data_IF_655488053844
#
_entry.id   IF_655488053844
#
_cell.length_a   1.000
_cell.length_b   1.000
_cell.length_c   1.000
_cell.angle_alpha   90.00
_cell.angle_beta   90.00
_cell.angle_gamma   90.00
#
_symmetry.space_group_name_H-M   'P 1'
#
loop_
_entity.id
_entity.type
_entity.pdbx_description
1 polymer ?
#
# COMPACT_ATOMS: atom_id res chain seq x y z
N UNK A 1 -3.18 -11.58 1.39
CA UNK A 1 -2.35 -10.36 1.01
C UNK A 1 -2.26 -10.81 -0.39
N UNK A 2 -1.62 -9.35 -1.08
CA UNK A 2 -1.11 -8.87 -2.17
C UNK A 2 -0.67 -8.87 -2.56
N UNK A 3 0.42 -8.87 -4.11
CA UNK A 3 1.61 -8.89 -4.39
C UNK A 3 1.33 -7.70 -5.53
N UNK A 4 1.99 -6.93 -5.23
CA UNK A 4 2.08 -5.52 -6.41
C UNK A 4 3.66 -5.18 -6.82
N UNK A 5 3.49 -4.37 -8.16
CA UNK A 5 4.75 -3.78 -8.35
C UNK A 5 4.48 -2.33 -8.38
N UNK A 6 4.91 -2.11 -7.22
CA UNK A 6 5.20 -0.75 -6.78
C UNK A 6 5.86 0.62 -8.15
N UNK A 7 7.16 0.11 -8.74
CA UNK A 7 7.66 0.63 -9.42
C UNK A 7 7.35 0.81 -10.74
N UNK A 8 5.96 -0.04 -11.21
CA UNK A 8 5.20 -0.39 -12.44
C UNK A 8 3.80 0.96 -12.00
N UNK A 9 3.39 0.70 -11.03
CA UNK A 9 2.20 1.42 -10.28
C UNK A 9 2.79 2.79 -10.57
N UNK A 10 3.51 3.42 -9.89
CA UNK A 10 4.46 4.84 -9.94
C UNK A 10 4.46 5.74 -11.42
N UNK A 11 5.45 4.79 -11.91
CA UNK A 11 5.68 4.69 -13.82
C UNK A 11 4.16 5.06 -14.43
N UNK A 12 3.10 4.13 -14.59
CA UNK A 12 2.09 4.15 -14.99
C UNK A 12 0.79 5.43 -14.55
N UNK A 13 1.28 5.68 -13.19
CA UNK A 13 0.30 7.28 -12.56
C UNK A 13 1.03 8.16 -12.65
N UNK A 14 2.72 8.27 -13.30
CA UNK A 14 3.22 9.44 -13.55
C UNK A 14 3.45 10.22 -12.46
N UNK A 15 3.56 9.48 -11.27
CA UNK A 15 3.47 10.07 -9.99
C UNK A 15 2.07 10.63 -9.19
N UNK A 16 1.04 10.49 -10.43
CA UNK A 16 -0.32 10.91 -9.77
C UNK A 16 -0.89 10.26 -8.41
N UNK A 17 -0.94 10.38 -7.34
CA UNK A 17 -1.25 10.02 -6.01
C UNK A 17 -2.86 9.32 -6.31
N UNK A 18 -3.77 9.84 -6.95
CA UNK A 18 -5.43 9.25 -7.41
C UNK A 18 -5.24 8.39 -8.39
N UNK A 19 -4.02 8.34 -9.21
CA UNK A 19 -4.14 7.69 -10.77
C UNK A 19 -3.05 5.95 -9.88
N UNK A 20 -2.17 6.24 -9.15
CA UNK A 20 -1.65 5.44 -8.43
C UNK A 20 -2.63 4.31 -7.52
N UNK A 21 -3.16 4.63 -7.13
CA UNK A 21 -4.02 4.34 -5.99
C UNK A 21 -5.77 3.72 -6.43
N UNK A 22 -6.02 4.25 -7.89
CA UNK A 22 -6.66 3.54 -9.04
C UNK A 22 -6.62 2.52 -9.85
N UNK A 23 -4.91 2.53 -9.50
CA UNK A 23 -3.91 1.45 -10.30
C UNK A 23 -4.53 0.10 -9.36
N UNK A 24 -3.84 0.56 -8.07
CA UNK A 24 -3.68 -0.58 -7.15
C UNK A 24 -4.56 -1.07 -6.34
N UNK A 25 -6.48 -0.18 -6.79
CA UNK A 25 -7.84 -0.91 -5.93
C UNK A 25 -7.96 -1.74 -7.59
N UNK A 26 -7.73 -1.27 -8.34
CA UNK A 26 -8.30 -2.22 -9.73
C UNK A 26 -7.47 -2.77 -9.92
N UNK A 27 -6.31 -3.52 -9.34
CA UNK A 27 -5.48 -4.89 -9.41
C UNK A 27 -5.98 -5.51 -8.17
N UNK A 28 -5.90 -4.66 -7.03
CA UNK A 28 -6.41 -5.55 -6.07
C UNK A 28 -8.04 -6.67 -5.85
N UNK A 29 -8.85 -5.52 -6.36
CA UNK A 29 -10.71 -5.77 -6.61
C UNK A 29 -10.68 -6.67 -7.86
N UNK A 30 -9.78 -6.35 -8.92
CA UNK A 30 -10.08 -6.65 -10.47
C UNK A 30 -11.51 -6.33 -10.60
N UNK A 31 -12.08 -5.29 -10.74
CA UNK A 31 -13.17 -4.77 -11.65
C UNK A 31 -13.47 -4.85 -12.99
N UNK A 32 -14.79 -5.54 -12.78
CA UNK A 32 -14.87 -5.27 -14.66
C UNK A 32 -15.42 -3.96 -14.64
N UNK A 33 -14.44 -3.15 -15.84
CA UNK A 33 -14.88 -2.16 -16.72
C UNK A 33 -16.05 -2.33 -17.13
N UNK A 34 -17.16 -1.13 -16.68
CA UNK A 34 -18.43 -1.34 -17.51
C UNK A 34 -18.27 -0.77 -18.94
N UNK A 35 -17.44 0.21 -19.54
CA UNK A 35 -16.98 0.71 -20.55
C UNK A 35 -15.95 1.07 -20.95
N UNK A 36 -15.56 1.28 -22.21
CA UNK A 36 -14.49 1.93 -22.29
C UNK A 36 -14.08 3.52 -21.77
N UNK A 37 -14.63 4.24 -20.98
CA UNK A 37 -14.75 5.59 -20.53
C UNK A 37 -14.60 5.13 -18.81
N UNK A 38 -15.04 3.91 -18.55
CA UNK A 38 -14.47 3.37 -17.18
C UNK A 38 -13.03 3.95 -16.74
N UNK A 39 -12.81 4.43 -15.51
CA UNK A 39 -11.07 4.67 -15.66
C UNK A 39 -10.59 3.08 -15.17
N UNK A 40 -11.20 2.13 -14.46
CA UNK A 40 -10.58 0.75 -14.08
C UNK A 40 -10.06 0.60 -15.89
N UNK A 41 -10.66 0.37 -16.91
CA UNK A 41 -10.35 0.02 -18.28
C UNK A 41 -9.34 0.82 -18.57
N UNK A 42 -8.73 1.52 -18.52
CA UNK A 42 -7.32 2.26 -18.55
C UNK A 42 -5.96 1.08 -18.40
N UNK A 43 -6.81 0.37 -17.09
CA UNK A 43 -5.44 -0.48 -16.51
C UNK A 43 -5.98 -1.94 -16.63
N UNK A 44 -7.05 -2.54 -16.62
CA UNK A 44 -7.61 -3.51 -16.81
C UNK A 44 -6.82 -4.70 -17.03
N UNK A 45 -6.62 -4.07 -18.57
CA UNK A 45 -5.23 -5.20 -19.10
C UNK A 45 -3.59 -5.57 -18.86
N UNK A 46 -3.83 -4.55 -17.86
CA UNK A 46 -2.19 -4.54 -17.61
C UNK A 46 -1.90 -5.04 -15.85
N UNK A 47 -0.44 -6.38 -16.34
CA UNK A 47 -0.51 -6.93 -15.12
C UNK A 47 0.77 -6.23 -14.25
N UNK A 48 -0.26 -5.96 -12.79
CA UNK A 48 0.46 -5.29 -11.64
C UNK A 48 0.97 -5.54 -10.71
N UNK A 49 1.01 -6.91 -10.85
CA UNK A 49 1.80 -8.01 -9.95
C UNK A 49 3.12 -7.64 -9.75
N UNK A 50 3.59 -8.16 -8.45
CA UNK A 50 5.46 -7.94 -8.32
C UNK A 50 6.06 -8.56 -6.85
N UNK A 51 6.55 -7.74 -6.39
CA UNK A 51 7.61 -8.60 -4.97
C UNK A 51 6.88 -8.05 -3.69
N UNK A 52 6.63 -6.23 -4.16
CA UNK A 52 5.64 -5.52 -2.86
C UNK A 52 4.69 -6.40 -2.69
N UNK A 53 4.31 -6.13 -1.54
CA UNK A 53 3.51 -6.98 -0.53
C UNK A 53 2.69 -6.09 0.18
N UNK A 54 0.93 -6.10 0.22
CA UNK A 54 0.26 -6.04 1.38
C UNK A 54 -0.55 -7.51 2.12
N UNK A 55 -0.27 -7.53 3.44
CA UNK A 55 -0.93 -9.24 3.99
C UNK A 55 -2.29 -8.64 3.75
N UNK A 56 -3.29 -7.60 4.59
CA UNK A 56 -4.16 -6.93 4.52
C UNK A 56 -4.71 -5.88 3.93
N UNK A 57 -4.94 -5.94 2.35
CA UNK A 57 -4.70 -5.13 1.24
C UNK A 57 -6.91 -4.62 1.24
N UNK A 58 -7.54 -5.77 1.50
CA UNK A 58 -8.91 -5.79 1.59
C UNK A 58 -9.59 -4.90 3.37
N UNK A 59 -8.31 -4.60 4.60
CA UNK A 59 -8.64 -3.60 5.54
C UNK A 59 -8.79 -2.46 4.81
N UNK A 60 -7.35 -1.98 4.25
CA UNK A 60 -7.16 -1.35 3.69
C UNK A 60 -7.85 -0.29 2.82
N UNK A 61 -8.77 -0.98 1.63
CA UNK A 61 -9.65 -0.51 0.96
C UNK A 61 -10.69 -0.34 1.69
N UNK A 62 -11.22 -1.54 2.69
CA UNK A 62 -12.34 -1.08 3.00
C UNK A 62 -12.73 0.32 3.70
N UNK A 63 -11.53 1.09 4.49
CA UNK A 63 -10.97 1.35 5.15
C UNK A 63 -10.59 3.11 4.36
N UNK A 64 -10.38 2.88 2.60
CA UNK A 64 -9.54 3.68 2.24
C UNK A 64 -10.05 5.05 2.20
N UNK A 65 -11.82 4.86 2.24
CA UNK A 65 -12.21 6.29 1.94
C UNK A 65 -11.93 7.76 3.45
N UNK A 66 -11.00 7.12 4.61
CA UNK A 66 -10.86 8.21 5.83
C UNK A 66 -10.16 8.39 5.33
N UNK A 67 -9.01 8.55 3.94
CA UNK A 67 -7.29 8.63 3.93
C UNK A 67 -7.40 9.35 2.98
N UNK A 68 -6.32 10.49 2.62
CA UNK A 68 -6.49 11.17 1.06
C UNK A 68 -5.08 10.03 0.39
N UNK A 69 -5.63 10.37 -0.83
CA UNK A 69 -4.73 9.08 -1.81
C UNK A 69 -3.31 9.62 -1.70
N UNK A 70 -3.21 10.43 -1.38
CA UNK A 70 -1.33 10.91 -0.73
C UNK A 70 -0.89 10.15 0.01
N UNK A 71 -1.59 10.26 1.60
CA UNK A 71 -1.54 9.02 2.35
C UNK A 71 -1.76 7.70 2.04
N UNK A 72 -1.97 7.74 1.37
CA UNK A 72 -1.88 5.83 1.07
C UNK A 72 -1.39 5.37 -0.52
N UNK A 73 -1.19 6.46 -0.92
CA UNK A 73 -0.10 6.33 -1.97
C UNK A 73 1.59 6.02 -1.22
N UNK A 74 1.58 6.85 0.15
CA UNK A 74 3.01 7.19 1.02
C UNK A 74 2.78 5.64 1.77
N UNK A 75 1.91 5.14 2.11
CA UNK A 75 1.83 3.59 3.03
C UNK A 75 2.22 2.76 1.54
N UNK A 76 1.35 2.54 0.51
CA UNK A 76 1.83 1.84 -0.51
C UNK A 76 3.55 1.70 -0.61
N UNK A 77 3.66 3.03 -1.12
CA UNK A 77 5.42 3.25 -1.52
C UNK A 77 6.43 2.47 -0.03
N UNK A 78 6.28 2.66 1.39
CA UNK A 78 6.52 2.54 2.29
C UNK A 78 6.41 1.23 2.64
N UNK A 79 5.27 0.28 2.10
CA UNK A 79 5.06 -0.77 2.42
C UNK A 79 5.82 -2.10 1.32
N UNK A 80 6.17 -1.18 -0.37
CA UNK A 80 6.98 -1.74 -1.23
C UNK A 80 8.01 -1.96 -0.84
N UNK A 81 8.84 -1.38 -0.04
CA UNK A 81 10.60 -0.98 0.38
C UNK A 81 10.78 -2.48 1.85
N UNK A 82 10.20 -3.10 2.06
CA UNK A 82 9.34 -4.32 2.41
C UNK A 82 10.35 -5.46 1.74
N UNK A 83 11.19 -6.32 2.35
CA UNK A 83 11.53 -7.37 2.03
C UNK A 83 10.45 -8.88 1.90
N UNK A 84 10.08 -9.24 1.19
CA UNK A 84 9.25 -10.28 0.88
C UNK A 84 9.84 -11.43 1.20
N UNK A 85 11.10 -12.15 1.43
CA UNK A 85 11.82 -12.69 2.15
C UNK A 85 11.67 -13.03 3.54
N UNK A 86 11.89 -11.51 3.99
CA UNK A 86 11.85 -11.54 5.90
C UNK A 86 10.36 -11.86 6.24
N UNK A 87 9.27 -11.15 5.47
CA UNK A 87 7.78 -11.69 5.83
C UNK A 87 7.51 -13.32 5.39
N UNK A 88 7.99 -13.87 4.23
CA UNK A 88 7.83 -15.47 4.76
C UNK A 88 8.68 -16.15 5.62
N UNK A 89 9.90 -15.80 6.35
CA UNK A 89 10.08 -16.37 7.38
C UNK A 89 10.21 -15.73 8.54
N UNK A 90 10.19 -14.62 9.35
CA UNK A 90 9.59 -14.07 10.37
C UNK A 90 8.24 -13.73 10.19
N UNK A 91 7.34 -13.52 9.24
CA UNK A 91 6.20 -12.88 9.22
C UNK A 91 6.05 -11.25 9.70
N UNK A 92 6.92 -10.86 9.34
CA UNK A 92 7.40 -9.06 9.94
C UNK A 92 7.00 -8.37 9.02
N UNK A 93 5.62 -7.28 9.49
CA UNK A 93 4.95 -6.39 8.52
C UNK A 93 5.49 -4.79 9.15
N UNK A 94 6.57 -4.92 9.39
CA UNK A 94 7.26 -3.14 9.53
C UNK A 94 8.06 -3.31 8.84
N UNK A 95 8.89 -1.62 8.73
CA UNK A 95 9.50 -1.57 8.37
C UNK A 95 10.79 -1.09 8.88
N UNK A 96 11.96 -1.76 8.79
CA UNK A 96 13.13 -0.59 9.76
C UNK A 96 13.53 0.71 9.21
N UNK A 97 13.57 1.68 9.96
CA UNK A 97 13.58 2.90 9.59
C UNK A 97 14.79 2.91 9.06
N UNK A 98 16.00 2.12 9.10
CA UNK A 98 17.44 2.45 8.31
C UNK A 98 16.47 2.69 7.03
N UNK A 99 15.68 1.78 6.56
CA UNK A 99 15.34 2.13 5.20
C UNK A 99 14.80 3.12 4.42
N UNK A 100 14.38 4.06 5.52
CA UNK A 100 13.49 5.33 5.17
C UNK A 100 14.69 5.94 5.16
N UNK A 101 14.45 6.90 4.46
CA UNK A 101 15.61 8.09 3.84
C UNK A 101 15.66 9.16 5.03
N UNK A 102 16.33 8.96 5.91
CA UNK A 102 15.44 9.77 7.39
C UNK A 102 16.44 11.01 7.68
N UNK A 103 17.23 11.04 6.29
CA UNK A 103 17.65 12.86 6.23
C UNK A 103 16.49 13.21 5.49
N UNK A 104 16.23 12.97 4.47
CA UNK A 104 14.54 13.70 4.32
C UNK A 104 13.20 13.94 4.56
N UNK A 105 13.74 15.44 5.49
CA UNK A 105 12.62 16.03 5.99
C UNK A 105 11.13 15.78 5.32
N UNK A 106 11.18 15.98 4.28
CA UNK A 106 9.79 15.36 3.64
C UNK A 106 9.00 14.29 3.82
N UNK A 107 9.88 12.87 3.94
CA UNK A 107 9.41 11.82 4.08
C UNK A 107 9.28 11.59 6.00
N UNK A 108 9.76 12.22 6.74
CA UNK A 108 9.73 12.30 8.27
C UNK A 108 8.62 13.11 8.29
N UNK A 109 7.92 13.88 7.49
CA UNK A 109 6.56 15.11 7.81
C UNK A 109 5.35 14.07 6.85
N UNK A 110 6.03 13.62 6.11
CA UNK A 110 4.51 12.47 5.88
C UNK A 110 4.39 11.56 6.68
N UNK A 111 5.36 10.68 7.24
CA UNK A 111 5.34 9.80 8.40
C UNK A 111 4.58 10.25 9.59
N UNK A 112 5.52 11.55 10.08
CA UNK A 112 4.64 12.22 11.06
C UNK A 112 3.19 12.57 10.99
N UNK A 113 2.63 13.13 10.22
CA UNK A 113 1.04 13.14 9.53
C UNK A 113 0.50 12.04 9.04
N UNK A 114 0.88 10.94 8.82
CA UNK A 114 0.27 9.98 7.97
C UNK A 114 -0.93 9.23 9.44
N UNK A 115 -2.22 9.22 9.45
CA UNK A 115 -2.94 8.63 10.47
C UNK A 115 -3.03 6.79 9.95
N UNK A 116 -1.99 6.85 9.09
CA UNK A 116 -1.69 5.25 8.70
C UNK A 116 -0.72 4.43 9.59
N UNK A 117 0.58 5.38 9.31
CA UNK A 117 1.70 4.85 9.88
C UNK A 117 2.10 5.29 10.90
N UNK A 118 2.82 4.90 12.01
CA UNK A 118 3.14 5.00 13.04
C UNK A 118 4.73 4.57 13.46
N UNK A 119 5.77 5.37 13.97
CA UNK A 119 7.00 4.37 14.57
C UNK A 119 6.83 4.36 16.00
N UNK A 120 7.58 3.49 16.50
CA UNK A 120 8.24 2.82 17.48
C UNK A 120 9.24 2.03 17.37
N UNK A 121 9.63 1.85 18.27
CA UNK A 121 11.10 1.05 18.56
C UNK A 121 12.28 0.97 17.17
N UNK A 122 12.15 2.44 16.60
CA UNK A 122 12.94 2.34 15.22
C UNK A 122 12.28 1.91 14.17
N UNK A 123 10.81 1.21 14.33
CA UNK A 123 10.52 0.59 13.22
C UNK A 123 9.18 1.41 12.71
N UNK A 124 8.56 1.37 11.73
CA UNK A 124 7.61 1.87 10.68
C UNK A 124 6.37 0.88 10.81
N UNK A 125 5.66 0.87 11.25
CA UNK A 125 4.34 0.47 11.26
C UNK A 125 3.07 0.53 10.66
N UNK A 126 2.48 -0.30 9.80
CA UNK A 126 1.25 -0.15 9.44
C UNK A 126 0.47 -0.55 9.71
N UNK A 127 -0.73 0.59 10.24
CA UNK A 127 -1.91 0.37 10.96
C UNK A 127 -2.85 -0.97 10.50
N UNK A 128 -3.38 -0.95 9.37
CA UNK A 128 -4.12 -2.29 8.88
C UNK A 128 -3.08 -3.67 8.36
N UNK A 129 -1.87 -3.75 8.61
CA UNK A 129 -1.30 -5.46 8.70
C UNK A 129 -1.30 -6.01 9.30
N UNK A 130 -1.26 -4.69 10.50
CA UNK A 130 -1.04 -5.55 12.30
C UNK A 130 -2.16 -6.21 12.62
N UNK A 131 -3.79 -6.34 12.07
CA UNK A 131 -5.24 -6.72 12.50
C UNK A 131 -4.81 -8.51 12.72
N UNK A 132 -4.72 -8.39 13.95
CA UNK A 132 -5.18 -10.36 14.30
C UNK A 132 -5.82 -10.91 13.80
N UNK A 133 -5.86 -12.14 12.99
CA UNK A 133 -6.94 -12.86 12.53
C UNK A 133 -8.29 -13.21 13.54
N UNK A 134 -8.04 -12.79 14.76
CA UNK A 134 -8.54 -12.94 15.12
C UNK A 134 -9.77 -12.32 16.08
N UNK A 135 -9.82 -10.41 15.03
CA UNK A 135 -10.43 -10.01 15.07
C UNK A 135 -11.97 -9.62 14.34
N UNK A 136 -11.24 -10.39 13.22
CA UNK A 136 -12.44 -10.97 12.05
C UNK A 136 -13.78 -11.48 12.46
N UNK A 137 -14.01 -11.91 13.40
CA UNK A 137 -15.41 -12.67 13.89
C UNK A 137 -16.27 -11.63 14.13
N UNK A 138 -16.87 -11.46 13.56
CA UNK A 138 -18.03 -10.56 13.48
C UNK A 138 -19.44 -11.17 13.60
N UNK A 139 -20.11 -10.89 15.18
CA UNK A 139 -21.19 -11.20 15.50
C UNK A 139 -22.12 -11.42 14.74
#
# INVERSE_FOLDING_TARGET
MLLYDWKKIFRYSKGTPSEAFLIFKTHAEKPIPKNKFDPVYKYSNINFSGESFLVHPDVLLANAHKYTQRELCVYLSLASTRSLSDFAIGRETWLDMVYVDSDSELVNEEIKNSSLLYVENNRLYFLYEEVPKEKLQWH
#
